data_IF_711653958205
#
_entry.id   IF_711653958205
#
_cell.length_a   1.000
_cell.length_b   1.000
_cell.length_c   1.000
_cell.angle_alpha   90.00
_cell.angle_beta   90.00
_cell.angle_gamma   90.00
#
_symmetry.space_group_name_H-M   'P 1'
#
loop_
_entity.id
_entity.type
_entity.pdbx_description
1 polymer ?
#
# COMPACT_ATOMS: atom_id res chain seq x y z
N UNK A 1 27.84 -28.89 14.48
CA UNK A 1 26.74 -27.82 14.45
C UNK A 1 27.33 -26.74 15.41
N UNK A 2 27.93 -25.94 15.10
CA UNK A 2 28.67 -24.72 15.63
C UNK A 2 27.53 -24.49 16.65
N UNK A 3 27.95 -24.48 18.24
CA UNK A 3 26.53 -23.67 19.16
C UNK A 3 27.13 -22.34 19.32
N UNK A 4 26.92 -21.33 18.41
CA UNK A 4 27.23 -20.02 18.08
C UNK A 4 26.97 -19.67 19.52
N UNK A 5 26.12 -19.25 20.05
CA UNK A 5 26.16 -19.33 21.89
C UNK A 5 25.15 -20.41 22.93
N UNK A 6 26.06 -20.08 23.93
CA UNK A 6 25.51 -21.27 24.88
C UNK A 6 24.65 -20.97 25.60
N UNK A 7 23.14 -22.02 25.40
CA UNK A 7 21.46 -21.65 25.73
C UNK A 7 21.75 -21.40 26.89
N UNK A 8 22.66 -21.11 27.85
CA UNK A 8 22.33 -20.24 29.18
C UNK A 8 22.19 -18.50 28.68
N UNK A 9 23.11 -18.33 27.94
CA UNK A 9 23.61 -16.52 27.69
C UNK A 9 22.46 -16.45 26.19
N UNK A 10 21.78 -17.47 26.20
CA UNK A 10 20.58 -17.35 25.35
C UNK A 10 19.50 -16.23 25.89
N UNK A 11 19.14 -14.99 25.46
CA UNK A 11 18.53 -13.81 26.70
C UNK A 11 17.05 -14.10 25.95
N UNK A 12 16.70 -15.01 25.98
CA UNK A 12 15.22 -15.38 25.57
C UNK A 12 14.55 -16.12 25.94
N UNK A 13 13.52 -16.58 26.65
CA UNK A 13 12.87 -17.52 27.17
C UNK A 13 12.34 -17.56 28.20
N UNK A 14 11.69 -18.40 28.98
CA UNK A 14 11.11 -18.93 30.61
C UNK A 14 11.88 -17.58 31.47
N UNK A 15 11.38 -17.26 32.23
CA UNK A 15 12.38 -16.54 33.42
C UNK A 15 13.51 -15.16 32.41
N UNK A 16 13.62 -15.14 31.64
CA UNK A 16 14.68 -14.54 30.99
C UNK A 16 13.37 -13.34 29.96
N UNK A 17 14.14 -12.82 29.62
CA UNK A 17 13.46 -11.16 28.67
C UNK A 17 12.54 -11.85 27.85
N UNK A 18 11.19 -11.51 27.94
CA UNK A 18 10.15 -11.81 27.02
C UNK A 18 9.60 -10.66 26.44
N UNK A 19 9.66 -11.19 24.84
CA UNK A 19 9.06 -9.49 24.20
C UNK A 19 7.51 -9.54 24.25
N UNK A 20 7.43 -8.08 24.80
CA UNK A 20 6.24 -7.81 24.84
C UNK A 20 4.94 -8.19 23.76
N UNK A 21 4.13 -8.31 23.83
CA UNK A 21 2.96 -8.64 23.08
C UNK A 21 2.85 -7.50 22.28
N UNK A 22 2.57 -7.23 20.95
CA UNK A 22 2.35 -6.19 20.28
C UNK A 22 0.68 -5.89 20.92
N UNK A 23 0.61 -4.77 21.58
CA UNK A 23 -1.22 -4.46 21.35
C UNK A 23 -1.53 -3.79 19.87
N UNK A 24 -2.25 -4.78 19.86
CA UNK A 24 -2.81 -4.89 17.71
C UNK A 24 -3.46 -3.49 18.21
N UNK A 25 -3.13 -2.31 17.60
CA UNK A 25 -4.10 -1.16 17.38
C UNK A 25 -4.83 -1.69 15.83
N UNK A 26 -5.91 -1.71 15.85
CA UNK A 26 -7.12 -2.16 15.14
C UNK A 26 -6.55 -0.86 14.04
N UNK A 27 -6.14 -1.35 12.92
CA UNK A 27 -5.79 -0.09 11.77
C UNK A 27 -6.68 -0.18 10.47
N UNK A 28 -7.88 -0.37 10.78
CA UNK A 28 -8.79 -0.93 9.60
C UNK A 28 -10.30 -0.74 9.61
N UNK A 29 -10.82 0.37 8.84
CA UNK A 29 -11.92 1.25 8.83
C UNK A 29 -13.57 -0.06 8.86
N UNK A 30 -14.30 0.01 9.28
CA UNK A 30 -15.65 -0.57 9.25
C UNK A 30 -16.12 0.24 7.74
N UNK A 31 -17.68 -0.21 7.31
CA UNK A 31 -18.33 0.01 6.28
C UNK A 31 -18.83 1.23 6.27
N UNK A 32 -19.08 1.98 7.28
CA UNK A 32 -19.75 3.12 7.72
C UNK A 32 -18.13 4.47 7.58
N UNK A 33 -17.57 4.20 8.10
CA UNK A 33 -15.78 4.64 7.81
C UNK A 33 -15.26 5.17 6.78
N UNK A 34 -15.70 3.64 5.67
CA UNK A 34 -15.33 3.88 4.34
C UNK A 34 -16.00 4.72 3.99
N UNK A 35 -17.21 4.34 3.72
CA UNK A 35 -18.60 5.07 3.34
C UNK A 35 -18.07 6.85 3.53
N UNK A 36 -17.58 7.15 4.92
CA UNK A 36 -17.69 8.41 5.06
C UNK A 36 -16.31 9.16 4.56
N UNK A 37 -14.97 8.26 4.33
CA UNK A 37 -14.03 9.01 3.68
C UNK A 37 -14.23 8.85 2.31
N UNK A 38 -15.01 7.75 1.51
CA UNK A 38 -15.30 7.77 -0.26
C UNK A 38 -15.97 9.37 0.13
N UNK A 39 -16.91 9.24 0.60
CA UNK A 39 -17.57 10.82 0.04
C UNK A 39 -17.27 12.26 0.73
N UNK A 40 -16.33 12.16 1.70
CA UNK A 40 -15.23 13.20 2.11
C UNK A 40 -15.15 13.97 0.86
N UNK A 41 -15.72 15.48 1.08
CA UNK A 41 -15.21 16.43 0.34
C UNK A 41 -13.63 17.10 0.47
N UNK A 42 -12.59 17.05 -0.71
CA UNK A 42 -11.56 17.26 -0.37
C UNK A 42 -11.52 18.92 -0.49
N UNK A 43 -10.83 19.56 0.37
CA UNK A 43 -10.27 20.90 -0.04
C UNK A 43 -9.45 21.46 -1.00
N UNK A 44 -8.47 20.53 -1.44
CA UNK A 44 -7.72 20.92 -2.02
C UNK A 44 -7.53 19.28 -2.75
N UNK A 45 -6.74 19.54 -4.18
CA UNK A 45 -6.53 18.73 -4.81
C UNK A 45 -5.68 17.72 -4.55
N UNK A 46 -4.62 17.99 -3.79
CA UNK A 46 -3.78 17.07 -3.02
C UNK A 46 -4.46 16.00 -2.25
N UNK A 47 -5.72 16.20 -1.54
CA UNK A 47 -6.38 15.92 -0.69
C UNK A 47 -7.37 14.38 -1.59
N UNK A 48 -8.13 15.25 -2.43
CA UNK A 48 -8.43 14.31 -3.19
C UNK A 48 -7.48 12.83 -3.52
N UNK A 49 -6.57 13.18 -4.13
CA UNK A 49 -5.16 12.65 -4.84
C UNK A 49 -5.09 11.08 -3.90
N UNK A 50 -4.85 12.18 -2.77
CA UNK A 50 -4.62 11.07 -1.19
C UNK A 50 -5.69 10.22 -1.45
N UNK A 51 -7.05 10.79 -1.08
CA UNK A 51 -7.98 9.74 -1.01
C UNK A 51 -8.27 8.66 -2.25
N UNK A 52 -7.87 9.29 -3.56
CA UNK A 52 -8.23 8.35 -4.78
C UNK A 52 -7.17 7.16 -4.68
N UNK A 53 -5.91 7.32 -4.14
CA UNK A 53 -4.60 6.53 -4.28
C UNK A 53 -4.66 5.62 -2.71
N UNK A 54 -5.48 6.39 -1.96
CA UNK A 54 -5.60 4.70 -1.06
C UNK A 54 -6.86 4.32 -1.53
N UNK A 55 -8.11 4.41 -1.94
CA UNK A 55 -8.56 3.81 -2.38
C UNK A 55 -8.75 3.04 -3.70
N UNK A 56 -7.77 3.46 -4.33
CA UNK A 56 -6.87 2.49 -5.35
C UNK A 56 -6.28 1.38 -4.83
N UNK A 57 -6.02 1.63 -3.98
CA UNK A 57 -4.88 0.71 -3.17
C UNK A 57 -6.13 -0.55 -2.18
N UNK A 58 -6.99 -0.30 -1.77
CA UNK A 58 -8.34 -0.61 -1.40
C UNK A 58 -8.90 -1.60 -2.38
N UNK A 59 -9.04 -1.09 -3.58
CA UNK A 59 -9.84 -2.06 -4.13
C UNK A 59 -9.01 -2.99 -4.86
N UNK A 60 -7.29 -2.66 -5.21
CA UNK A 60 -6.78 -2.74 -5.69
C UNK A 60 -6.00 -4.64 -4.76
N UNK A 61 -7.02 -5.25 -3.79
CA UNK A 61 -6.71 -5.95 -2.74
C UNK A 61 -5.83 -5.60 -1.96
N UNK A 62 -5.79 -4.64 -1.26
CA UNK A 62 -4.96 -4.02 -0.49
C UNK A 62 -3.40 -4.08 -1.09
N UNK A 63 -3.56 -3.49 -2.33
CA UNK A 63 -1.96 -3.26 -3.12
C UNK A 63 -1.38 -2.50 -2.20
N UNK A 64 -0.05 -2.68 -1.82
CA UNK A 64 1.11 -1.86 -1.16
C UNK A 64 1.14 -0.51 -2.31
N UNK A 65 1.66 1.15 -1.70
CA UNK A 65 1.56 1.95 -2.07
C UNK A 65 3.03 1.97 -2.61
N UNK A 66 3.98 0.93 -2.65
CA UNK A 66 5.12 0.77 -3.16
C UNK A 66 5.24 0.27 -4.49
N UNK A 67 4.54 -1.03 -4.42
CA UNK A 67 3.82 -1.96 -5.48
C UNK A 67 3.30 -0.73 -6.55
N UNK A 68 2.16 -0.18 -6.04
CA UNK A 68 1.40 0.73 -6.50
C UNK A 68 2.53 1.83 -7.63
N UNK A 69 3.19 2.93 -7.31
CA UNK A 69 4.30 3.38 -7.93
C UNK A 69 5.43 2.66 -8.79
N UNK A 70 5.09 1.44 -8.58
CA UNK A 70 6.42 1.01 -9.36
C UNK A 70 5.57 -0.53 -10.51
N UNK A 71 4.44 -0.08 -10.58
CA UNK A 71 3.74 -0.74 -11.56
C UNK A 71 4.00 0.08 -13.60
N UNK A 72 4.17 -0.49 -13.98
CA UNK A 72 4.89 -0.46 -15.11
C UNK A 72 3.45 -0.79 -16.37
N UNK A 73 2.84 -0.40 -17.34
CA UNK A 73 2.23 -0.35 -18.28
C UNK A 73 2.31 -1.80 -18.70
N UNK A 74 3.65 -2.49 -18.57
CA UNK A 74 3.78 -4.24 -19.04
C UNK A 74 2.51 -4.83 -17.88
N UNK A 75 2.34 -4.56 -16.95
CA UNK A 75 1.93 -5.22 -15.66
C UNK A 75 0.63 -5.26 -15.68
N UNK A 76 0.36 -3.81 -16.67
CA UNK A 76 -1.72 -3.90 -17.10
C UNK A 76 -2.11 -4.66 -17.97
N UNK A 77 -3.51 -5.53 -18.28
CA UNK A 77 -4.02 -5.52 -19.17
C UNK A 77 -5.42 -5.58 -19.45
N UNK A 78 -6.31 -5.58 -20.04
CA UNK A 78 -7.62 -5.20 -20.47
C UNK A 78 -8.17 -5.43 -18.97
N UNK A 79 -8.12 -6.57 -17.85
CA UNK A 79 -8.90 -7.33 -17.44
C UNK A 79 -8.26 -7.78 -15.93
N UNK A 80 -6.83 -7.01 -15.89
CA UNK A 80 -6.26 -7.33 -14.58
C UNK A 80 -5.05 -6.55 -14.55
N UNK A 81 -4.63 -6.22 -13.04
CA UNK A 81 -2.80 -6.08 -12.95
C UNK A 81 -2.62 -7.22 -12.73
N UNK A 82 -1.18 -7.08 -13.14
CA UNK A 82 -0.53 -8.48 -12.94
C UNK A 82 1.23 -8.26 -12.04
N UNK A 83 1.68 -8.34 -10.99
CA UNK A 83 2.56 -7.74 -10.58
C UNK A 83 3.35 -8.68 -9.80
N UNK A 84 4.71 -8.26 -9.21
CA UNK A 84 5.35 -8.82 -8.49
C UNK A 84 5.74 -7.98 -7.32
N UNK A 85 5.68 -7.99 -6.08
CA UNK A 85 5.50 -7.16 -4.70
C UNK A 85 7.26 -6.84 -4.52
N UNK A 86 7.22 -5.40 -4.34
CA UNK A 86 8.68 -5.50 -4.42
C UNK A 86 9.48 -5.87 -2.97
N UNK A 87 8.71 -6.20 -2.34
CA UNK A 87 9.12 -6.54 -0.63
C UNK A 87 9.71 -8.03 -1.23
N UNK A 88 9.31 -9.08 -2.07
CA UNK A 88 9.47 -10.48 -2.12
C UNK A 88 10.27 -10.16 -3.28
N UNK A 89 11.06 -9.33 -4.81
CA UNK A 89 11.56 -9.40 -5.42
C UNK A 89 13.37 -9.78 -4.63
N UNK A 90 13.40 -8.95 -3.57
CA UNK A 90 14.61 -9.15 -2.95
C UNK A 90 15.27 -10.11 -2.19
N UNK A 91 13.90 -10.90 -1.43
CA UNK A 91 13.87 -11.94 -0.73
C UNK A 91 13.81 -13.57 -0.68
N UNK A 92 13.21 -13.75 -1.98
CA UNK A 92 12.47 -14.99 -2.46
C UNK A 92 13.50 -14.75 -3.87
N UNK A 93 14.48 -15.99 -4.60
CA UNK A 93 15.39 -16.06 -5.68
C UNK A 93 14.68 -16.85 -6.28
N UNK A 94 13.46 -17.85 -6.28
CA UNK A 94 13.28 -19.14 -6.48
C UNK A 94 11.62 -19.16 -6.19
N UNK A 95 10.37 -19.54 -6.91
CA UNK A 95 9.24 -19.73 -7.58
C UNK A 95 8.32 -18.34 -6.55
N UNK A 96 8.59 -16.79 -7.46
CA UNK A 96 7.97 -15.94 -7.12
C UNK A 96 6.79 -16.22 -8.11
N UNK A 97 5.69 -16.02 -7.43
CA UNK A 97 4.42 -16.00 -8.05
C UNK A 97 3.95 -14.47 -8.41
N UNK A 98 3.57 -14.26 -9.79
CA UNK A 98 2.58 -12.92 -9.36
C UNK A 98 1.29 -12.94 -8.80
N UNK A 99 1.38 -11.05 -8.67
CA UNK A 99 -0.44 -11.03 -7.98
C UNK A 99 -1.09 -10.73 -9.01
N UNK A 100 -1.86 -11.50 -9.32
CA UNK A 100 -3.19 -10.81 -10.42
C UNK A 100 -4.42 -10.45 -9.88
N UNK A 101 -4.77 -9.06 -9.85
CA UNK A 101 -5.78 -8.17 -9.53
C UNK A 101 -6.73 -7.70 -10.61
N UNK A 102 -7.99 -8.52 -10.57
CA UNK A 102 -8.75 -7.97 -11.52
C UNK A 102 -9.04 -6.42 -11.42
N UNK A 103 -9.08 -5.75 -12.50
CA UNK A 103 -9.35 -4.69 -13.06
C UNK A 103 -10.92 -3.89 -13.00
N UNK A 104 -11.25 -3.04 -11.44
CA UNK A 104 -12.69 -2.58 -11.42
C UNK A 104 -12.70 -1.41 -12.24
N UNK A 105 -13.86 -0.81 -12.42
CA UNK A 105 -14.03 0.47 -13.17
C UNK A 105 -13.28 1.48 -12.75
N UNK A 106 -13.65 1.34 -10.73
CA UNK A 106 -13.00 2.47 -10.19
C UNK A 106 -11.32 2.54 -10.42
N UNK A 107 -10.72 0.76 -10.81
CA UNK A 107 -9.42 1.42 -11.01
C UNK A 107 -8.98 1.96 -12.64
N UNK A 108 -9.87 1.73 -13.39
CA UNK A 108 -9.57 2.08 -14.92
C UNK A 108 -9.84 3.24 -14.07
N UNK A 109 -10.89 3.86 -13.73
CA UNK A 109 -10.42 5.33 -13.98
C UNK A 109 -9.71 5.85 -13.27
N UNK A 110 -9.29 5.39 -12.07
CA UNK A 110 -8.07 6.15 -11.70
C UNK A 110 -7.00 6.07 -12.53
N UNK A 111 -6.67 4.99 -13.14
CA UNK A 111 -5.45 4.45 -14.12
C UNK A 111 -5.08 5.76 -15.09
N UNK A 112 -6.50 6.21 -15.62
CA UNK A 112 -7.16 7.00 -16.60
C UNK A 112 -6.87 8.50 -15.88
N UNK A 113 -7.43 8.55 -15.17
CA UNK A 113 -7.14 10.42 -14.13
C UNK A 113 -5.41 10.62 -13.55
N UNK A 114 -4.58 9.47 -13.56
CA UNK A 114 -3.51 9.54 -12.61
C UNK A 114 -2.33 9.41 -13.67
N UNK A 115 -2.55 8.44 -14.41
CA UNK A 115 -1.53 7.81 -15.55
C UNK A 115 -0.62 8.52 -16.33
N UNK A 116 0.21 7.72 -16.53
CA UNK A 116 1.28 8.84 -17.23
C UNK A 116 0.86 8.68 -19.00
N UNK A 117 0.96 9.49 -19.49
CA UNK A 117 0.71 9.89 -20.85
C UNK A 117 1.47 8.70 -21.39
N UNK A 118 2.91 8.35 -21.36
CA UNK A 118 3.94 7.52 -21.62
C UNK A 118 2.85 6.53 -21.68
N UNK A 119 2.62 5.36 -22.40
CA UNK A 119 2.30 4.44 -22.32
C UNK A 119 3.15 2.95 -22.70
N UNK A 120 4.03 3.63 -22.84
CA UNK A 120 5.09 2.35 -23.66
C UNK A 120 5.11 1.24 -22.12
N UNK A 121 5.38 0.21 -22.49
CA UNK A 121 4.95 -1.13 -21.81
C UNK A 121 6.23 -0.71 -20.55
N UNK A 122 7.62 -0.37 -21.02
CA UNK A 122 8.82 -0.26 -19.90
C UNK A 122 8.45 0.85 -18.76
N UNK A 123 7.76 1.87 -19.44
CA UNK A 123 7.31 3.16 -18.67
C UNK A 123 6.40 2.93 -17.27
N UNK A 124 6.61 3.66 -16.03
CA UNK A 124 5.54 3.42 -14.84
C UNK A 124 4.32 3.78 -15.33
N UNK A 125 3.27 3.75 -14.99
CA UNK A 125 1.49 3.68 -14.57
C UNK A 125 1.46 5.01 -14.49
N UNK A 126 2.54 4.99 -13.32
CA UNK A 126 1.89 6.42 -12.49
C UNK A 126 3.52 7.45 -12.76
N UNK A 127 3.13 9.01 -12.86
CA UNK A 127 4.40 9.87 -12.40
C UNK A 127 5.08 10.31 -11.62
N UNK A 128 5.47 9.38 -11.26
CA UNK A 128 5.97 9.34 -9.86
C UNK A 128 7.22 8.89 -9.77
N UNK A 129 7.59 7.51 -10.30
CA UNK A 129 8.88 7.64 -10.72
C UNK A 129 9.13 7.74 -12.46
N UNK A 130 10.65 7.52 -12.51
CA UNK A 130 10.97 7.49 -13.68
C UNK A 130 12.16 6.64 -14.33
N UNK A 131 12.55 6.17 -15.20
CA UNK A 131 13.41 5.25 -15.70
C UNK A 131 14.62 6.02 -15.57
N UNK A 132 15.10 7.41 -15.77
CA UNK A 132 16.20 7.95 -15.61
C UNK A 132 16.46 8.35 -14.39
N UNK A 133 15.73 7.63 -13.35
CA UNK A 133 16.07 7.97 -11.73
C UNK A 133 17.21 6.90 -11.26
N UNK A 134 17.89 7.62 -10.60
CA UNK A 134 19.18 6.87 -10.28
C UNK A 134 18.23 5.70 -8.43
N UNK A 135 18.52 4.85 -8.16
CA UNK A 135 17.86 3.86 -7.23
C UNK A 135 17.60 4.73 -6.03
N UNK A 136 18.68 5.55 -5.68
CA UNK A 136 18.61 6.92 -4.77
C UNK A 136 17.71 7.69 -4.51
N UNK A 137 16.94 7.72 -5.71
CA UNK A 137 16.46 8.94 -6.25
C UNK A 137 14.69 8.43 -6.29
N UNK A 138 14.96 7.48 -6.53
CA UNK A 138 13.71 6.09 -6.98
C UNK A 138 13.17 6.20 -5.46
N UNK A 139 14.33 5.99 -4.62
CA UNK A 139 14.33 5.89 -3.23
C UNK A 139 13.45 6.92 -2.20
N UNK A 140 13.82 8.09 -2.67
CA UNK A 140 13.94 9.58 -1.92
C UNK A 140 12.41 9.87 -2.09
N UNK A 141 12.28 9.58 -3.94
CA UNK A 141 11.37 9.91 -4.42
C UNK A 141 9.94 9.31 -3.42
N UNK A 142 9.92 7.70 -3.78
CA UNK A 142 8.73 6.86 -2.83
C UNK A 142 8.50 7.31 -1.40
N UNK A 143 9.65 7.48 -0.78
CA UNK A 143 9.22 8.17 0.87
C UNK A 143 8.78 9.32 0.64
N UNK A 144 8.86 10.48 -0.31
CA UNK A 144 8.30 11.19 -0.47
C UNK A 144 7.14 11.81 -0.51
N UNK A 145 6.64 10.86 -1.70
CA UNK A 145 5.08 10.52 -2.05
C UNK A 145 4.28 9.84 -1.06
N UNK A 146 4.86 8.69 -0.20
CA UNK A 146 4.07 8.20 0.73
C UNK A 146 3.67 9.65 2.08
N UNK A 147 4.70 9.84 2.13
CA UNK A 147 4.72 10.66 3.28
C UNK A 147 3.22 12.03 2.63
N UNK A 148 3.20 12.68 1.94
CA UNK A 148 2.70 13.38 0.92
C UNK A 148 1.32 12.87 1.13
N UNK A 149 0.92 11.75 0.48
CA UNK A 149 -0.36 10.72 0.39
C UNK A 149 -0.89 10.82 2.17
N UNK A 150 0.25 10.26 2.97
CA UNK A 150 -0.30 10.25 4.83
C UNK A 150 -0.54 11.37 4.95
N UNK A 151 0.16 12.71 4.57
CA UNK A 151 -0.24 14.38 5.31
C UNK A 151 -1.65 14.45 4.92
N UNK A 152 -1.74 14.68 3.80
CA UNK A 152 -3.26 14.82 3.10
C UNK A 152 -4.61 14.13 3.45
N UNK A 153 -4.16 12.79 3.50
CA UNK A 153 -5.06 11.94 4.38
C UNK A 153 -5.70 12.16 5.61
N UNK A 154 -4.82 12.24 6.49
CA UNK A 154 -4.90 12.57 7.52
C UNK A 154 -5.86 13.98 7.99
N UNK A 155 -5.59 15.06 7.13
CA UNK A 155 -6.19 16.30 6.83
C UNK A 155 -7.52 15.98 6.59
N UNK A 156 -7.78 15.23 5.77
CA UNK A 156 -9.28 15.28 4.91
C UNK A 156 -9.76 14.10 6.00
N UNK A 157 -9.28 13.16 6.87
CA UNK A 157 -9.81 12.14 7.50
C UNK A 157 -10.39 13.10 9.00
N UNK A 158 -9.50 13.89 9.58
CA UNK A 158 -9.46 14.60 10.69
C UNK A 158 -10.90 16.19 10.37
N UNK A 159 -11.15 16.35 9.01
CA UNK A 159 -11.72 17.33 8.77
C UNK A 159 -13.47 16.67 8.73
N UNK A 160 -13.37 15.46 8.66
CA UNK A 160 -14.57 14.32 8.64
C UNK A 160 -14.99 13.39 9.75
N UNK A 161 -14.37 13.86 10.95
CA UNK A 161 -14.09 12.99 11.99
C UNK A 161 -14.03 11.89 11.85
N UNK A 162 -13.12 11.21 11.30
CA UNK A 162 -12.39 10.31 11.08
C UNK A 162 -11.01 10.36 12.20
N UNK A 163 -10.30 9.24 12.24
CA UNK A 163 -9.20 9.24 13.37
C UNK A 163 -7.72 9.73 12.19
N UNK A 164 -6.88 10.11 12.96
CA UNK A 164 -5.65 10.97 11.72
C UNK A 164 -4.53 9.83 12.53
N UNK A 165 -4.59 9.02 12.85
CA UNK A 165 -3.57 8.03 12.62
C UNK A 165 -3.74 6.90 11.43
N UNK A 166 -5.17 7.33 10.48
CA UNK A 166 -5.04 6.72 9.42
C UNK A 166 -3.38 6.83 8.37
N UNK A 167 -3.23 6.07 7.88
CA UNK A 167 -2.12 5.61 6.72
C UNK A 167 -2.52 4.82 5.35
N UNK A 168 -1.30 5.11 4.53
CA UNK A 168 -1.85 3.97 3.09
C UNK A 168 -1.79 2.63 3.55
N UNK A 169 -1.18 2.04 5.00
CA UNK A 169 -1.23 0.69 5.61
C UNK A 169 -2.97 0.64 5.71
N UNK A 170 -3.96 1.57 6.62
CA UNK A 170 -4.88 1.55 6.94
C UNK A 170 -5.77 0.51 5.22
N UNK A 171 -5.38 0.98 4.00
CA UNK A 171 -6.35 0.21 2.96
C UNK A 171 -6.02 -0.86 2.76
N UNK A 172 -4.80 -1.55 2.99
CA UNK A 172 -4.61 -3.11 3.16
C UNK A 172 -5.35 -3.55 4.60
N UNK A 173 -5.21 -3.34 5.56
CA UNK A 173 -5.91 -4.14 6.56
C UNK A 173 -7.49 -3.72 6.49
N UNK A 174 -8.01 -2.58 6.18
CA UNK A 174 -9.77 -2.60 5.86
C UNK A 174 -9.78 -3.47 4.83
N UNK A 175 -8.74 -3.64 3.67
CA UNK A 175 -9.44 -4.65 2.32
C UNK A 175 -9.29 -5.91 2.96
N UNK A 176 -8.40 -5.99 3.90
CA UNK A 176 -8.06 -7.82 4.46
C UNK A 176 -9.85 -7.85 5.16
N UNK A 177 -9.86 -6.64 6.31
CA UNK A 177 -10.76 -7.49 7.32
C UNK A 177 -12.30 -7.92 6.73
N UNK A 178 -12.76 -6.32 5.14
CA UNK A 178 -13.75 -6.11 4.59
C UNK A 178 -14.08 -7.97 3.88
N UNK A 179 -12.81 -8.11 3.43
CA UNK A 179 -12.67 -9.49 2.99
C UNK A 179 -13.28 -10.71 3.36
N UNK A 180 -12.99 -10.64 4.53
CA UNK A 180 -13.19 -11.74 6.16
C UNK A 180 -14.09 -11.85 6.01
N UNK A 181 -15.08 -10.29 6.48
CA UNK A 181 -16.11 -10.28 6.65
C UNK A 181 -17.26 -10.81 5.57
N UNK A 182 -16.78 -10.78 4.65
CA UNK A 182 -17.66 -11.03 3.73
C UNK A 182 -17.29 -12.44 2.94
N UNK A 183 -17.04 -13.01 3.46
CA UNK A 183 -16.79 -14.40 3.31
C UNK A 183 -16.84 -15.70 4.89
N UNK A 184 -17.18 -14.93 5.61
CA UNK A 184 -18.12 -15.56 6.82
C UNK A 184 -19.93 -15.27 6.76
#
# INVERSE_FOLDING_TARGET
DAKVIDPEFYPFGVKKYEIPGSTNVKKSFDSDQLSILFNAKPKKPEQEKARDFWFFSFVCNGMNVKDIIHLKWKDITDEQIVFIREKTKSTKKANIKPIQVPLSDFAVMFIKKYGNKDQRKSSFVFPILDESMTEEERHKRKQNFIRYINQHLKQLAKANGLTEDISTYWARHSFATTAVRKSA
#
